data_IF_208818362598
#
_entry.id   IF_208818362598
#
_cell.length_a   1.000
_cell.length_b   1.000
_cell.length_c   1.000
_cell.angle_alpha   90.00
_cell.angle_beta   90.00
_cell.angle_gamma   90.00
#
_symmetry.space_group_name_H-M   'P 1'
#
loop_
_entity.id
_entity.type
_entity.pdbx_description
1 polymer ?
#
# COMPACT_ATOMS: atom_id res chain seq x y z
N UNK A 1 34.77 -8.04 18.51
CA UNK A 1 34.11 -6.64 17.28
C UNK A 1 32.94 -6.73 16.14
N UNK A 2 32.23 -6.39 16.69
CA UNK A 2 30.77 -6.70 15.83
C UNK A 2 30.84 -5.31 14.92
N UNK A 3 31.09 -5.97 13.43
CA UNK A 3 31.04 -4.70 12.52
C UNK A 3 30.01 -4.77 12.21
N UNK A 4 28.95 -4.40 12.00
CA UNK A 4 27.59 -4.00 11.63
C UNK A 4 27.78 -3.61 10.19
N UNK A 5 27.84 -3.87 8.86
CA UNK A 5 28.15 -3.64 7.49
C UNK A 5 26.52 -3.12 7.34
N UNK A 6 26.30 -1.67 7.18
CA UNK A 6 25.19 -0.87 6.64
C UNK A 6 24.65 -1.64 5.18
N UNK A 7 23.37 -2.30 5.51
CA UNK A 7 23.02 -3.14 4.23
C UNK A 7 22.08 -1.99 3.54
N UNK A 8 22.09 -1.98 2.02
CA UNK A 8 21.37 -1.03 1.59
C UNK A 8 19.90 -1.81 1.02
N UNK A 9 18.66 -1.99 1.51
CA UNK A 9 18.08 -3.00 1.29
C UNK A 9 16.97 -2.30 0.25
N UNK A 10 17.36 -2.35 -1.03
CA UNK A 10 16.39 -1.76 -1.94
C UNK A 10 15.11 -2.64 -2.17
N UNK A 11 13.92 -2.04 -1.91
CA UNK A 11 12.84 -2.59 -2.35
C UNK A 11 12.55 -3.06 -4.23
N UNK A 12 12.43 -4.24 -4.04
CA UNK A 12 12.10 -4.55 -5.87
C UNK A 12 10.29 -4.41 -5.95
N UNK A 13 9.77 -3.59 -7.11
CA UNK A 13 8.70 -3.45 -7.54
C UNK A 13 8.73 -4.16 -8.59
N UNK A 14 7.33 -4.73 -8.49
CA UNK A 14 6.99 -5.11 -9.84
C UNK A 14 5.85 -4.70 -10.61
N UNK A 15 5.88 -3.70 -11.33
CA UNK A 15 4.28 -3.38 -12.59
C UNK A 15 3.47 -4.15 -12.56
N UNK A 16 2.28 -3.99 -12.04
CA UNK A 16 0.82 -4.71 -13.03
C UNK A 16 0.10 -3.67 -12.70
N UNK A 17 -1.17 -3.79 -14.19
CA UNK A 17 -2.25 -2.93 -14.45
C UNK A 17 -3.44 -3.61 -14.10
N UNK A 18 -3.81 -3.07 -13.42
CA UNK A 18 -5.57 -3.38 -13.03
C UNK A 18 -6.55 -2.33 -13.58
N UNK A 19 -7.99 -2.52 -13.86
CA UNK A 19 -9.20 -1.98 -13.77
C UNK A 19 -9.68 -1.49 -12.81
N UNK A 20 -9.98 -0.34 -12.70
CA UNK A 20 -10.18 0.24 -11.25
C UNK A 20 -12.00 0.72 -11.86
N UNK A 21 -12.86 0.95 -11.31
CA UNK A 21 -14.35 1.48 -11.22
C UNK A 21 -13.86 3.55 -11.56
N UNK A 22 -14.31 3.85 -12.20
CA UNK A 22 -13.94 5.81 -12.56
C UNK A 22 -14.01 6.32 -11.29
N UNK A 23 -15.14 5.92 -10.20
CA UNK A 23 -15.52 7.10 -9.58
C UNK A 23 -14.41 6.22 -8.47
N UNK A 24 -14.14 5.42 -8.29
CA UNK A 24 -13.36 4.83 -7.34
C UNK A 24 -11.89 5.37 -7.27
N UNK A 25 -11.38 5.37 -8.58
CA UNK A 25 -9.91 6.36 -9.37
C UNK A 25 -10.47 7.43 -8.70
N UNK A 26 -11.14 8.21 -9.03
CA UNK A 26 -11.85 9.49 -8.92
C UNK A 26 -11.58 10.48 -7.21
N UNK A 27 -12.26 9.04 -6.73
CA UNK A 27 -12.00 9.40 -4.85
C UNK A 27 -10.64 9.26 -4.06
N UNK A 28 -10.02 8.48 -5.02
CA UNK A 28 -8.78 7.80 -4.63
C UNK A 28 -7.38 9.04 -4.84
N UNK A 29 -7.56 9.48 -6.13
CA UNK A 29 -6.72 10.85 -6.92
C UNK A 29 -7.01 11.92 -5.82
N UNK A 30 -8.19 12.00 -5.46
CA UNK A 30 -8.52 13.36 -4.85
C UNK A 30 -8.03 13.42 -3.18
N UNK A 31 -8.39 11.83 -2.49
CA UNK A 31 -7.35 11.59 -1.59
C UNK A 31 -5.99 11.96 -1.42
N UNK A 32 -5.60 11.41 -2.69
CA UNK A 32 -3.72 11.35 -2.79
C UNK A 32 -3.73 12.94 -3.02
N UNK A 33 -3.88 13.36 -3.58
CA UNK A 33 -3.96 15.17 -3.51
C UNK A 33 -3.92 15.74 -2.61
N UNK A 34 -5.11 15.44 -1.68
CA UNK A 34 -5.41 15.89 -0.54
C UNK A 34 -4.02 15.67 0.90
N UNK A 35 -3.97 14.73 0.75
CA UNK A 35 -2.75 14.08 1.49
C UNK A 35 -1.16 14.48 1.04
N UNK A 36 -1.01 15.00 0.01
CA UNK A 36 0.30 14.78 -0.64
C UNK A 36 1.30 13.68 -1.05
N UNK A 37 0.42 12.55 -1.57
CA UNK A 37 1.42 11.30 -1.62
C UNK A 37 0.77 11.16 -3.12
N UNK A 38 1.55 10.21 -3.84
CA UNK A 38 1.24 9.64 -4.81
C UNK A 38 -0.23 8.64 -5.02
N UNK A 39 -0.19 7.97 -5.90
CA UNK A 39 -1.85 7.24 -6.10
C UNK A 39 -1.11 5.96 -5.91
N UNK A 40 0.32 5.46 -6.36
CA UNK A 40 1.00 4.28 -6.21
C UNK A 40 0.91 4.27 -4.79
N UNK A 41 1.90 5.00 -4.03
CA UNK A 41 1.62 5.04 -2.42
C UNK A 41 0.73 4.84 -1.97
N UNK A 42 -0.67 5.53 -2.02
CA UNK A 42 -1.96 5.40 -1.92
C UNK A 42 -2.19 3.98 -2.06
N UNK A 43 -2.01 3.75 -2.83
CA UNK A 43 -2.70 2.10 -3.15
C UNK A 43 -2.32 1.35 -2.79
N UNK A 44 -0.79 0.98 -2.62
CA UNK A 44 0.23 0.15 -1.66
C UNK A 44 -0.14 0.33 -0.34
N UNK A 45 -0.55 1.58 0.35
CA UNK A 45 -0.96 1.28 2.20
C UNK A 45 -1.93 1.12 2.17
N UNK A 46 -3.68 1.28 0.74
CA UNK A 46 -4.44 0.76 1.71
C UNK A 46 -4.81 -0.43 0.98
N UNK A 47 -3.96 -1.44 -0.08
CA UNK A 47 -3.83 -2.95 0.03
C UNK A 47 -2.99 -3.85 0.71
N UNK A 48 -1.89 -2.71 1.77
CA UNK A 48 -1.13 -3.49 2.98
C UNK A 48 -2.06 -3.39 4.38
N UNK A 49 -2.82 -2.39 4.09
CA UNK A 49 -3.66 -1.86 5.55
C UNK A 49 -5.12 -3.17 4.92
N UNK A 50 -5.68 -3.02 4.09
CA UNK A 50 -6.67 -4.37 4.30
C UNK A 50 -6.24 -5.48 4.49
N UNK A 51 -5.13 -6.13 4.33
CA UNK A 51 -4.06 -7.54 3.62
C UNK A 51 -4.08 -7.73 5.36
N UNK A 52 -3.47 -6.70 6.33
CA UNK A 52 -3.41 -7.07 7.55
C UNK A 52 -4.37 -7.11 8.36
N UNK A 53 -5.41 -6.55 7.81
CA UNK A 53 -6.82 -6.47 8.89
C UNK A 53 -8.14 -7.56 8.29
N UNK A 54 -7.91 -8.66 7.58
CA UNK A 54 -8.56 -9.15 6.83
C UNK A 54 -8.65 -10.14 8.29
N UNK A 55 -7.83 -10.48 8.13
CA UNK A 55 -7.65 -11.92 9.52
C UNK A 55 -8.42 -11.53 10.90
N UNK A 56 -8.91 -10.19 11.00
CA UNK A 56 -9.44 -9.55 12.55
C UNK A 56 -10.59 -10.65 12.34
N UNK A 57 -11.43 -10.83 11.25
CA UNK A 57 -12.97 -11.50 11.35
C UNK A 57 -13.20 -12.65 12.04
N UNK A 58 -11.87 -13.43 12.28
CA UNK A 58 -12.64 -14.91 12.35
C UNK A 58 -12.36 -15.73 14.03
N UNK A 59 -13.03 -14.86 14.44
CA UNK A 59 -13.69 -15.52 15.55
C UNK A 59 -14.70 -14.90 16.50
N UNK A 60 -15.86 -14.86 16.37
CA UNK A 60 -16.79 -14.85 18.00
C UNK A 60 -16.63 -16.28 18.33
N UNK A 61 -16.24 -16.66 19.44
CA UNK A 61 -16.61 -17.70 19.88
C UNK A 61 -18.20 -18.11 20.41
#
# INVERSE_FOLDING_TARGET
MVIAMFQITRPEYISKTFRLPKELLRQMEETAQRQGVSLNSLVVQCCDYALRNLERETSPE
#
